data_IF_652516568713
#
_entry.id   IF_652516568713
#
_cell.length_a   1.000
_cell.length_b   1.000
_cell.length_c   1.000
_cell.angle_alpha   90.00
_cell.angle_beta   90.00
_cell.angle_gamma   90.00
#
_symmetry.space_group_name_H-M   'P 1'
#
loop_
_entity.id
_entity.type
_entity.pdbx_description
1 polymer ?
#
# COMPACT_ATOMS: atom_id res chain seq x y z
N UNK A 1 19.86 -15.85 -8.85
CA UNK A 1 20.42 -15.51 -8.00
C UNK A 1 20.31 -15.58 -6.77
N UNK A 2 21.58 -16.51 -6.14
CA UNK A 2 20.79 -16.83 -4.35
C UNK A 2 21.75 -15.20 -4.14
N UNK A 3 20.88 -14.89 -3.13
CA UNK A 3 21.19 -13.35 -2.17
C UNK A 3 22.74 -14.06 -1.45
N UNK A 4 23.39 -13.24 -1.67
CA UNK A 4 24.82 -13.14 -1.06
C UNK A 4 24.57 -13.04 0.60
N UNK A 5 25.14 -14.58 1.17
CA UNK A 5 25.21 -13.93 2.81
C UNK A 5 25.69 -13.14 3.41
N UNK A 6 24.90 -13.23 4.90
CA UNK A 6 25.37 -11.60 5.46
C UNK A 6 26.40 -11.99 5.33
N UNK A 7 27.19 -10.41 4.93
CA UNK A 7 28.78 -10.05 5.43
C UNK A 7 29.32 -9.90 6.85
N UNK A 8 30.24 -10.82 6.80
CA UNK A 8 31.22 -11.37 7.98
C UNK A 8 31.94 -9.98 9.06
N UNK A 9 31.65 -9.97 10.09
CA UNK A 9 31.82 -8.97 10.93
C UNK A 9 33.42 -8.43 11.27
N UNK A 10 34.25 -8.15 10.46
CA UNK A 10 35.61 -7.06 10.73
C UNK A 10 35.85 -6.43 11.64
N UNK A 11 36.07 -6.39 13.25
CA UNK A 11 36.01 -5.02 13.68
C UNK A 11 37.34 -4.59 14.08
N UNK A 12 37.66 -3.58 13.32
CA UNK A 12 39.14 -2.92 13.68
C UNK A 12 39.01 -1.66 14.67
N UNK A 13 39.92 -1.76 15.81
CA UNK A 13 39.36 -1.37 17.26
C UNK A 13 39.64 0.48 16.90
N UNK A 14 38.61 1.25 17.75
CA UNK A 14 38.76 2.71 17.42
C UNK A 14 37.50 3.21 16.50
N UNK A 15 36.78 2.76 15.68
CA UNK A 15 35.76 3.46 15.15
C UNK A 15 34.34 2.81 15.49
N UNK A 16 33.09 3.69 15.93
CA UNK A 16 31.86 2.95 15.70
C UNK A 16 31.99 1.98 14.06
N UNK A 17 31.42 1.08 14.02
CA UNK A 17 30.92 0.23 13.04
C UNK A 17 30.27 1.14 12.47
N UNK A 18 30.36 1.53 11.20
CA UNK A 18 29.52 2.66 10.06
C UNK A 18 28.98 1.12 9.81
N UNK A 19 27.53 1.21 10.04
CA UNK A 19 26.72 0.08 9.81
C UNK A 19 25.93 0.29 8.27
N UNK A 20 26.45 0.17 7.32
CA UNK A 20 26.05 0.55 5.91
C UNK A 20 24.91 -0.50 5.42
N UNK A 21 24.01 0.04 5.17
CA UNK A 21 22.89 -1.16 4.58
C UNK A 21 22.88 -1.48 3.17
N UNK A 22 22.63 -3.02 3.02
CA UNK A 22 22.94 -3.32 1.83
C UNK A 22 22.55 -2.23 0.80
N UNK A 23 20.88 -1.92 0.86
CA UNK A 23 19.62 -1.49 0.05
C UNK A 23 20.15 0.05 0.34
N UNK A 24 19.80 0.42 1.46
CA UNK A 24 19.87 1.91 1.43
C UNK A 24 21.03 2.44 2.05
N UNK A 25 22.21 2.09 1.92
CA UNK A 25 23.58 2.70 1.92
C UNK A 25 23.72 3.36 3.46
N UNK A 26 24.21 4.52 3.54
CA UNK A 26 25.09 5.04 4.74
C UNK A 26 23.69 6.64 5.08
N UNK A 27 23.02 6.77 3.57
CA UNK A 27 22.11 7.88 4.03
C UNK A 27 20.43 7.48 3.45
N UNK A 28 20.40 6.38 3.58
CA UNK A 28 18.97 6.29 3.59
C UNK A 28 18.21 6.78 1.86
N UNK A 29 17.06 6.85 2.31
CA UNK A 29 15.96 7.51 1.15
C UNK A 29 16.23 9.13 1.26
N UNK A 30 16.16 9.68 0.26
CA UNK A 30 16.55 10.96 0.24
C UNK A 30 14.61 11.69 0.68
N UNK A 31 13.83 11.12 0.50
CA UNK A 31 12.21 10.88 1.23
C UNK A 31 11.65 9.32 1.25
N UNK A 32 10.47 9.54 2.02
CA UNK A 32 9.49 8.05 2.15
C UNK A 32 9.69 7.99 0.36
N UNK A 33 9.41 6.67 0.63
CA UNK A 33 9.11 5.78 -0.61
C UNK A 33 7.94 4.68 -0.28
N UNK A 34 6.67 4.91 -0.93
CA UNK A 34 5.95 4.34 -0.97
C UNK A 34 5.45 2.97 -1.79
N UNK A 35 4.98 1.95 -1.81
CA UNK A 35 4.80 0.80 -2.51
C UNK A 35 3.00 0.58 -2.61
N UNK A 36 2.71 0.79 -3.65
CA UNK A 36 0.90 -0.22 -3.20
C UNK A 36 0.74 -1.49 -4.37
N UNK A 37 -0.10 -2.30 -4.40
CA UNK A 37 -0.32 -3.68 -5.01
C UNK A 37 -1.49 -3.53 -5.19
N UNK A 38 -2.13 -3.53 -6.55
CA UNK A 38 -3.82 -3.32 -6.71
C UNK A 38 -3.89 -4.50 -7.85
N UNK A 39 -5.31 -5.27 -6.98
CA UNK A 39 -5.92 -6.22 -8.10
C UNK A 39 -6.95 -5.77 -9.00
N UNK A 40 -7.20 -5.81 -9.90
CA UNK A 40 -7.89 -5.23 -10.52
C UNK A 40 -9.19 -5.67 -10.66
N UNK A 41 -11.00 -5.69 -10.21
CA UNK A 41 -10.96 -3.80 -10.73
C UNK A 41 -10.96 -3.26 -9.47
N UNK A 42 -10.33 -3.44 -8.47
CA UNK A 42 -10.01 -2.72 -7.44
C UNK A 42 -8.64 -1.91 -7.42
N UNK A 43 -8.83 -0.32 -7.37
CA UNK A 43 -7.82 0.74 -6.76
C UNK A 43 -8.50 1.12 -5.17
N UNK A 44 -8.52 0.00 -4.19
CA UNK A 44 -8.75 0.63 -2.81
C UNK A 44 -7.23 0.97 -2.23
N UNK A 45 -6.14 0.61 -3.11
CA UNK A 45 -5.11 1.60 -2.23
C UNK A 45 -4.43 2.80 -3.00
N UNK A 46 -5.15 3.38 -3.89
CA UNK A 46 -5.29 4.31 -4.46
C UNK A 46 -3.62 3.90 -5.39
N UNK A 47 -3.47 3.26 -6.54
CA UNK A 47 -2.18 2.76 -6.74
C UNK A 47 -1.35 4.22 -7.31
N UNK A 48 -2.03 5.06 -7.86
CA UNK A 48 -1.43 6.40 -8.71
C UNK A 48 -0.88 6.90 -7.68
N UNK A 49 -0.84 7.38 -6.59
CA UNK A 49 -0.64 8.11 -5.17
C UNK A 49 1.09 7.68 -4.76
N UNK A 50 1.12 6.17 -5.30
CA UNK A 50 2.42 5.90 -4.53
C UNK A 50 3.90 5.77 -5.47
N UNK A 51 4.84 5.89 -5.14
CA UNK A 51 6.53 5.98 -5.14
C UNK A 51 6.30 4.89 -6.61
N UNK A 52 5.96 3.05 -6.15
CA UNK A 52 5.75 2.43 -7.03
C UNK A 52 4.80 1.59 -6.60
N UNK A 53 3.73 1.15 -7.60
CA UNK A 53 2.59 0.48 -8.03
C UNK A 53 2.74 -0.81 -9.08
N UNK A 54 2.30 -1.97 -8.54
CA UNK A 54 2.10 -2.83 -9.13
C UNK A 54 1.02 -3.31 -9.38
N UNK A 55 0.31 -3.49 -10.52
CA UNK A 55 -0.94 -3.85 -10.94
C UNK A 55 -1.33 -5.13 -11.42
N UNK A 56 -2.06 -6.09 -10.67
CA UNK A 56 -1.78 -7.69 -10.78
C UNK A 56 -2.64 -7.61 -12.18
N UNK A 57 -2.34 -8.66 -12.46
CA UNK A 57 -2.39 -9.49 -14.50
C UNK A 57 -2.70 -10.53 -14.27
N UNK A 58 -4.10 -10.87 -13.94
CA UNK A 58 -4.82 -12.12 -13.75
C UNK A 58 -5.31 -12.74 -14.88
N UNK A 59 -5.19 -14.13 -15.26
CA UNK A 59 -5.58 -14.39 -16.51
C UNK A 59 -6.39 -15.85 -16.00
N UNK A 60 -7.73 -16.53 -16.16
CA UNK A 60 -7.99 -17.49 -16.18
C UNK A 60 -7.56 -18.00 -14.48
N UNK A 61 -7.73 -16.72 -13.35
CA UNK A 61 -7.49 -17.17 -12.45
C UNK A 61 -6.21 -17.80 -11.27
N UNK A 62 -5.21 -16.99 -12.39
CA UNK A 62 -3.47 -17.35 -12.38
C UNK A 62 -3.15 -15.64 -12.42
N UNK A 63 -2.25 -15.55 -11.81
CA UNK A 63 -1.41 -14.19 -11.37
C UNK A 63 -0.52 -14.28 -12.44
N UNK A 64 -0.85 -13.65 -13.68
CA UNK A 64 0.54 -13.62 -14.49
C UNK A 64 1.67 -12.85 -14.26
N UNK A 65 1.59 -11.54 -14.01
CA UNK A 65 2.21 -10.69 -13.41
C UNK A 65 1.88 -9.17 -12.78
N UNK A 66 2.71 -8.73 -13.11
CA UNK A 66 2.12 -6.74 -12.44
C UNK A 66 2.43 -6.13 -13.83
N UNK A 67 1.86 -5.00 -14.15
CA UNK A 67 2.14 -3.95 -14.54
C UNK A 67 2.73 -3.01 -13.90
N UNK A 68 3.74 -2.32 -13.78
CA UNK A 68 4.66 -1.65 -12.84
C UNK A 68 4.17 -0.05 -13.45
N UNK A 69 4.10 0.71 -12.27
CA UNK A 69 3.93 1.97 -11.94
C UNK A 69 4.92 3.02 -11.27
N UNK A 70 5.55 3.85 -11.51
CA UNK A 70 6.40 4.48 -10.75
C UNK A 70 6.17 6.00 -11.01
N UNK A 71 6.65 6.59 -9.89
CA UNK A 71 6.33 8.29 -10.09
C UNK A 71 5.08 9.03 -9.13
N UNK A 72 4.38 8.66 -8.66
CA UNK A 72 3.11 8.92 -8.06
C UNK A 72 3.18 9.93 -6.99
N UNK A 73 2.88 10.89 -6.46
CA UNK A 73 2.49 11.75 -5.41
C UNK A 73 1.74 12.56 -4.93
N UNK A 74 0.96 12.82 -3.68
CA UNK A 74 0.00 13.62 -3.49
C UNK A 74 0.43 14.73 -3.00
N UNK A 75 1.36 15.03 -1.97
CA UNK A 75 1.95 16.25 -1.34
C UNK A 75 2.89 17.38 -2.43
N UNK A 76 2.20 18.46 -1.83
CA UNK A 76 2.36 19.98 -2.30
C UNK A 76 2.41 20.64 -1.21
N UNK A 77 3.15 21.76 -1.55
CA UNK A 77 3.34 23.21 -0.83
C UNK A 77 2.16 24.43 -0.94
N UNK A 78 0.99 24.93 -0.51
CA UNK A 78 0.30 26.18 -1.10
C UNK A 78 1.79 27.00 -1.86
N UNK A 79 1.15 27.95 -2.40
CA UNK A 79 1.76 28.94 -3.12
C UNK A 79 3.35 28.54 -3.73
N UNK A 80 3.80 27.35 -3.54
CA UNK A 80 5.11 26.66 -4.16
C UNK A 80 4.61 26.18 -5.82
N UNK A 81 4.59 26.72 -6.74
CA UNK A 81 4.26 26.23 -7.92
C UNK A 81 5.63 24.90 -8.45
N UNK A 82 6.64 24.90 -7.50
CA UNK A 82 7.71 23.85 -7.66
C UNK A 82 7.09 22.64 -7.08
N UNK A 83 5.98 22.53 -6.42
CA UNK A 83 5.49 21.48 -6.14
C UNK A 83 4.20 21.21 -6.41
N UNK A 84 3.66 20.01 -6.76
CA UNK A 84 2.52 19.72 -7.14
C UNK A 84 1.64 18.12 -7.34
N UNK A 85 0.92 17.64 -6.72
CA UNK A 85 0.17 16.59 -6.83
C UNK A 85 0.77 16.05 -8.23
N UNK A 86 1.17 14.50 -8.45
CA UNK A 86 1.56 13.67 -9.71
C UNK A 86 1.02 11.95 -9.59
N UNK A 87 0.49 11.69 -10.67
CA UNK A 87 -0.29 10.46 -10.89
C UNK A 87 1.24 9.46 -11.44
N UNK A 88 1.27 8.40 -10.96
CA UNK A 88 2.37 7.55 -11.23
C UNK A 88 2.31 7.04 -13.00
N UNK A 89 3.56 6.64 -13.91
CA UNK A 89 3.47 6.15 -15.00
C UNK A 89 3.35 4.49 -14.98
N UNK A 90 2.87 4.18 -16.20
CA UNK A 90 2.76 2.95 -16.14
C UNK A 90 4.12 2.61 -17.37
N UNK A 91 5.13 1.80 -16.96
CA UNK A 91 6.29 1.49 -17.13
C UNK A 91 7.08 0.56 -18.20
N UNK A 92 5.71 -0.29 -17.91
CA UNK A 92 5.74 -1.92 -18.44
C UNK A 92 5.20 -3.21 -17.44
N UNK A 93 5.99 -4.27 -17.82
CA UNK A 93 5.30 -5.53 -16.77
C UNK A 93 6.46 -6.30 -16.79
N UNK A 94 6.30 -7.03 -15.87
CA UNK A 94 7.42 -7.72 -14.69
C UNK A 94 6.72 -9.00 -14.37
N UNK A 95 7.21 -10.21 -14.92
CA UNK A 95 6.69 -11.27 -13.82
C UNK A 95 6.46 -11.61 -12.19
N UNK A 96 5.73 -12.73 -11.50
CA UNK A 96 5.46 -12.13 -10.78
C UNK A 96 6.72 -12.07 -9.25
N UNK A 97 7.75 -13.26 -9.90
CA UNK A 97 9.06 -14.02 -9.19
C UNK A 97 10.30 -12.34 -9.36
N UNK A 98 9.45 -11.61 -10.10
CA UNK A 98 10.56 -9.99 -10.64
C UNK A 98 9.95 -9.30 -9.85
N UNK A 99 8.79 -9.35 -9.35
CA UNK A 99 8.16 -8.01 -8.89
C UNK A 99 9.17 -7.02 -7.60
N UNK A 100 9.84 -8.37 -7.00
CA UNK A 100 10.46 -7.55 -5.66
C UNK A 100 11.73 -6.82 -6.43
N UNK A 101 12.55 -7.71 -7.46
CA UNK A 101 13.68 -7.09 -7.70
C UNK A 101 13.36 -6.10 -8.28
N UNK A 102 12.06 -5.85 -8.92
CA UNK A 102 11.55 -4.25 -9.74
C UNK A 102 11.86 -3.54 -8.80
N UNK A 103 11.48 -3.78 -7.61
CA UNK A 103 10.83 -2.45 -6.55
C UNK A 103 12.21 -2.17 -5.93
N UNK A 104 13.21 -3.46 -5.91
CA UNK A 104 14.07 -2.76 -5.33
C UNK A 104 15.22 -1.95 -6.19
N UNK A 105 15.51 -2.05 -7.44
CA UNK A 105 15.42 -1.23 -8.93
C UNK A 105 14.87 -0.10 -8.79
N UNK A 106 13.97 0.28 -8.58
CA UNK A 106 13.23 1.33 -8.76
C UNK A 106 13.46 2.30 -6.96
N UNK A 107 13.60 1.57 -6.27
CA UNK A 107 14.17 1.94 -4.84
C UNK A 107 15.32 2.64 -5.27
N UNK A 108 16.53 2.25 -5.54
CA UNK A 108 17.79 2.36 -5.86
C UNK A 108 17.91 3.24 -7.19
N UNK A 109 16.89 3.80 -8.05
CA UNK A 109 17.07 5.13 -8.73
C UNK A 109 16.79 5.93 -7.85
N UNK A 110 15.31 5.74 -7.04
CA UNK A 110 15.16 7.12 -6.39
C UNK A 110 16.23 7.14 -5.25
N UNK A 111 17.05 6.42 -4.68
CA UNK A 111 18.39 6.42 -3.80
C UNK A 111 19.67 7.30 -4.16
N UNK A 112 19.86 7.16 -5.70
CA UNK A 112 21.19 7.42 -6.15
C UNK A 112 20.62 8.98 -6.97
N UNK A 113 19.59 8.86 -7.93
CA UNK A 113 19.30 10.63 -8.39
C UNK A 113 18.39 11.14 -7.91
N UNK A 114 17.38 10.92 -6.36
CA UNK A 114 16.51 11.84 -5.84
C UNK A 114 17.85 12.78 -5.39
N UNK A 115 17.03 13.88 -5.36
CA UNK A 115 16.95 15.65 -4.73
C UNK A 115 17.60 14.98 -3.04
N UNK A 116 18.65 15.48 -2.91
CA UNK A 116 18.94 15.40 -1.49
C UNK A 116 19.22 16.66 -0.92
N UNK A 117 19.53 17.77 -1.44
CA UNK A 117 19.65 19.47 -1.15
C UNK A 117 18.02 19.88 -0.50
N UNK A 118 16.96 19.26 -1.34
CA UNK A 118 15.44 20.31 -1.34
C UNK A 118 14.43 18.94 -1.04
N UNK A 119 14.20 19.01 0.56
CA UNK A 119 13.45 17.70 1.00
C UNK A 119 11.79 18.01 0.25
N UNK A 120 11.41 19.47 -0.20
CA UNK A 120 10.33 19.56 -1.02
C UNK A 120 10.13 18.71 -2.24
N UNK A 121 11.85 18.27 -3.08
CA UNK A 121 11.47 18.00 -4.34
C UNK A 121 12.50 16.68 -4.62
N UNK A 122 12.65 15.80 -3.16
CA UNK A 122 12.96 14.45 -2.66
C UNK A 122 12.42 13.61 -2.92
N UNK A 123 11.35 13.58 -3.61
CA UNK A 123 10.11 12.61 -3.52
C UNK A 123 10.46 11.95 -5.16
N UNK A 124 10.35 10.36 -5.16
CA UNK A 124 10.39 9.86 -6.44
C UNK A 124 9.80 10.66 -7.66
N UNK A 125 8.39 11.05 -7.50
CA UNK A 125 7.46 11.73 -8.60
C UNK A 125 8.56 12.94 -8.96
N UNK A 126 9.49 13.75 -8.31
CA UNK A 126 10.27 14.74 -9.08
C UNK A 126 11.08 13.94 -9.83
N UNK A 127 12.08 13.02 -9.32
CA UNK A 127 13.34 12.48 -10.15
C UNK A 127 12.33 11.86 -11.32
N UNK A 128 11.42 10.95 -11.33
CA UNK A 128 10.38 10.19 -12.75
C UNK A 128 10.40 11.95 -13.08
N UNK A 129 9.56 13.02 -12.87
CA UNK A 129 9.35 14.30 -14.31
C UNK A 129 10.64 15.09 -14.31
N UNK A 130 12.02 15.06 -13.50
CA UNK A 130 13.30 15.83 -14.20
C UNK A 130 13.34 15.25 -15.53
N UNK A 131 13.93 14.12 -15.31
CA UNK A 131 14.16 12.76 -16.17
C UNK A 131 13.36 12.11 -17.22
N UNK A 132 12.10 12.13 -16.87
CA UNK A 132 11.08 11.91 -17.82
C UNK A 132 10.56 9.77 -17.58
N UNK A 133 9.95 9.53 -17.89
CA UNK A 133 9.62 7.76 -17.30
C UNK A 133 10.19 6.79 -17.96
N UNK A 134 10.60 7.29 -19.03
CA UNK A 134 11.46 6.18 -20.18
C UNK A 134 12.58 6.46 -19.24
N UNK A 135 13.16 7.33 -19.44
CA UNK A 135 14.54 6.98 -18.75
C UNK A 135 15.04 6.66 -17.22
N UNK A 136 13.54 7.13 -16.62
CA UNK A 136 13.65 6.39 -15.49
C UNK A 136 13.58 4.82 -15.66
N UNK A 137 12.47 4.50 -16.82
CA UNK A 137 12.56 3.06 -17.05
C UNK A 137 14.42 2.17 -16.99
N UNK A 138 14.46 2.56 -17.96
CA UNK A 138 16.05 2.43 -18.78
C UNK A 138 17.04 2.26 -17.35
N UNK A 139 17.36 3.37 -16.47
CA UNK A 139 17.72 2.91 -14.98
C UNK A 139 17.15 2.07 -14.11
N UNK A 140 15.64 1.49 -14.10
CA UNK A 140 15.69 0.31 -13.46
C UNK A 140 15.72 -1.17 -14.23
N UNK A 141 15.41 -0.93 -15.57
CA UNK A 141 15.99 -2.29 -16.23
C UNK A 141 17.70 -2.46 -16.46
N UNK A 142 18.37 -1.39 -16.32
CA UNK A 142 19.73 -1.53 -16.24
C UNK A 142 20.64 -2.27 -15.00
N UNK A 143 19.69 -1.71 -13.94
CA UNK A 143 19.91 -2.46 -12.76
C UNK A 143 19.27 -3.71 -12.63
N UNK A 144 18.49 -4.22 -13.19
CA UNK A 144 17.78 -5.81 -13.45
C UNK A 144 19.22 -6.51 -14.36
N UNK A 145 19.17 -6.15 -15.48
CA UNK A 145 19.61 -6.88 -16.38
C UNK A 145 18.80 -7.55 -17.40
N UNK A 146 17.52 -6.75 -17.12
CA UNK A 146 16.44 -7.52 -18.22
C UNK A 146 15.25 -6.24 -18.53
N UNK A 147 14.92 -5.95 -19.72
CA UNK A 147 13.76 -5.18 -19.83
C UNK A 147 12.61 -5.47 -19.38
N UNK A 148 12.00 -4.76 -19.09
CA UNK A 148 10.41 -4.89 -18.54
C UNK A 148 9.42 -4.73 -19.92
N UNK A 149 8.83 -6.16 -20.12
CA UNK A 149 7.55 -6.72 -21.27
C UNK A 149 6.74 -5.01 -21.03
N UNK A 150 5.74 -4.87 -22.52
CA UNK A 150 4.94 -3.85 -22.56
C UNK A 150 4.16 -4.27 -21.33
N UNK A 151 3.09 -3.22 -21.30
CA UNK A 151 2.11 -3.24 -20.09
C UNK A 151 1.37 -3.64 -20.77
N UNK A 152 0.50 -4.92 -19.72
CA UNK A 152 -1.15 -5.25 -20.35
C UNK A 152 -2.31 -4.80 -20.26
N UNK A 153 -3.49 -5.15 -20.88
CA UNK A 153 -4.40 -4.67 -20.61
C UNK A 153 -5.00 -4.70 -19.42
N UNK A 154 -5.52 -3.76 -18.52
CA UNK A 154 -6.00 -3.73 -17.28
C UNK A 154 -7.01 -2.78 -17.22
N UNK A 155 -8.02 -2.83 -16.54
CA UNK A 155 -9.28 -2.21 -15.49
C UNK A 155 -9.24 -1.67 -14.37
N UNK A 156 -9.53 -0.34 -13.85
CA UNK A 156 -9.81 -0.15 -12.51
C UNK A 156 -11.46 0.48 -12.29
N UNK A 157 -12.20 -0.35 -11.66
CA UNK A 157 -13.53 0.49 -11.59
C UNK A 157 -14.04 0.99 -10.73
N UNK A 158 -13.31 0.96 -9.51
CA UNK A 158 -13.91 1.48 -8.19
C UNK A 158 -12.60 1.38 -7.12
N UNK A 159 -13.12 2.59 -6.00
CA UNK A 159 -11.67 2.20 -4.90
C UNK A 159 -12.29 1.91 -3.18
N UNK A 160 -13.37 2.06 -3.34
CA UNK A 160 -14.36 1.91 -1.92
C UNK A 160 -14.25 0.17 -1.33
N UNK A 161 -14.42 0.10 0.13
CA UNK A 161 -14.25 -0.99 0.49
C UNK A 161 -15.43 -1.79 0.04
N UNK A 162 -15.46 -3.32 0.61
CA UNK A 162 -16.67 -3.66 0.17
C UNK A 162 -17.45 -3.97 1.87
N UNK A 163 -17.85 -3.08 2.07
CA UNK A 163 -18.73 -3.16 3.33
C UNK A 163 -19.96 -4.39 3.20
N UNK A 164 -20.21 -5.26 4.64
CA UNK A 164 -20.86 -5.98 5.11
C UNK A 164 -20.60 -7.55 4.78
N UNK A 165 -21.40 -8.63 5.04
CA UNK A 165 -21.22 -9.78 4.73
C UNK A 165 -20.83 -10.37 3.21
N UNK A 166 -19.92 -10.84 3.31
CA UNK A 166 -19.46 -12.08 1.56
C UNK A 166 -19.02 -13.15 2.42
N UNK A 167 -19.57 -14.28 1.60
CA UNK A 167 -19.06 -15.25 1.98
C UNK A 167 -18.25 -15.70 0.73
N UNK A 168 -16.77 -16.12 1.21
CA UNK A 168 -15.13 -16.40 -0.07
C UNK A 168 -15.76 -17.68 -0.67
N UNK A 169 -14.97 -18.13 -1.24
CA UNK A 169 -14.81 -19.47 -2.17
C UNK A 169 -14.40 -20.86 -1.52
N UNK A 170 -13.76 -20.47 -0.35
CA UNK A 170 -13.73 -21.89 0.88
C UNK A 170 -14.73 -21.71 1.59
N UNK A 171 -15.59 -21.13 1.55
CA UNK A 171 -17.19 -21.64 2.41
C UNK A 171 -16.78 -20.43 3.29
N UNK A 172 -15.64 -19.57 3.88
CA UNK A 172 -15.64 -18.68 4.83
C UNK A 172 -16.37 -17.42 4.79
N UNK A 173 -16.59 -16.31 5.43
CA UNK A 173 -17.11 -15.37 5.59
C UNK A 173 -16.59 -14.15 5.43
N UNK A 174 -16.32 -13.39 5.38
CA UNK A 174 -15.86 -11.77 5.81
C UNK A 174 -16.84 -10.94 5.74
N UNK A 175 -16.57 -10.13 6.65
CA UNK A 175 -17.31 -9.04 7.16
C UNK A 175 -16.57 -7.54 6.89
N UNK A 176 -16.99 -6.52 5.68
CA UNK A 176 -16.46 -5.51 6.21
C UNK A 176 -17.26 -3.95 6.79
N UNK A 177 -16.23 -3.77 7.95
CA UNK A 177 -17.15 -3.25 8.77
C UNK A 177 -16.57 -1.45 8.41
N UNK A 178 -17.60 -0.49 8.67
CA UNK A 178 -16.88 1.11 8.51
C UNK A 178 -16.88 1.55 9.91
N UNK A 179 -15.45 1.82 9.76
CA UNK A 179 -14.94 2.95 10.84
C UNK A 179 -14.86 4.05 10.62
N UNK A 180 -15.52 5.18 10.64
CA UNK A 180 -15.54 6.66 10.49
C UNK A 180 -14.43 7.07 10.84
N UNK A 181 -13.32 7.95 9.69
CA UNK A 181 -12.31 8.37 9.88
C UNK A 181 -11.19 7.11 10.19
N UNK A 182 -11.28 5.99 10.60
CA UNK A 182 -10.60 4.94 11.44
C UNK A 182 -10.30 5.34 12.92
N UNK A 183 -11.01 6.22 13.17
CA UNK A 183 -10.76 6.06 14.75
C UNK A 183 -11.96 4.96 15.35
N UNK A 184 -11.27 3.95 15.98
CA UNK A 184 -11.93 3.13 17.47
C UNK A 184 -11.85 3.53 18.63
N UNK A 185 -13.42 3.58 18.36
CA UNK A 185 -13.50 4.31 20.00
C UNK A 185 -14.87 3.64 20.82
N UNK A 186 -14.86 3.40 22.04
CA UNK A 186 -16.39 3.58 22.71
C UNK A 186 -16.59 2.21 22.38
N UNK A 187 -17.93 1.91 22.05
CA UNK A 187 -18.74 0.51 22.00
C UNK A 187 -17.71 0.12 20.79
N UNK A 188 -17.63 0.88 19.58
CA UNK A 188 -16.63 0.06 18.13
C UNK A 188 -14.98 -0.72 19.17
N UNK A 189 -14.59 0.05 20.25
CA UNK A 189 -13.05 -0.71 20.53
C UNK A 189 -13.52 -1.83 21.35
N UNK A 190 -14.88 -1.91 22.15
CA UNK A 190 -15.10 -2.91 23.06
C UNK A 190 -15.48 -4.05 21.82
N UNK A 191 -16.47 -3.99 21.08
CA UNK A 191 -16.63 -4.62 20.22
C UNK A 191 -15.54 -5.82 19.50
N UNK A 192 -14.90 -4.79 19.00
CA UNK A 192 -13.57 -5.39 18.03
C UNK A 192 -12.67 -6.21 19.27
N UNK A 193 -12.58 -5.85 20.35
CA UNK A 193 -11.57 -6.81 21.30
C UNK A 193 -12.36 -8.18 21.58
N UNK A 194 -13.99 -8.10 21.68
CA UNK A 194 -14.95 -9.45 22.13
C UNK A 194 -14.62 -9.91 20.34
N UNK A 195 -14.91 -9.64 19.43
CA UNK A 195 -14.77 -10.44 18.26
C UNK A 195 -13.62 -11.13 17.96
N UNK A 196 -11.93 -10.40 18.70
CA UNK A 196 -10.68 -10.82 18.53
C UNK A 196 -10.91 -11.86 19.36
N UNK A 197 -11.54 -11.79 20.83
CA UNK A 197 -11.04 -13.17 21.44
C UNK A 197 -12.42 -14.79 20.65
N UNK A 198 -13.24 -14.17 19.87
CA UNK A 198 -14.16 -15.21 19.27
C UNK A 198 -13.18 -15.68 17.98
N UNK A 199 -12.37 -14.69 17.63
CA UNK A 199 -11.71 -15.11 16.26
C UNK A 199 -9.94 -15.62 16.43
N UNK A 200 -9.64 -15.90 17.73
CA UNK A 200 -8.58 -16.13 18.34
C UNK A 200 -8.34 -18.16 17.77
N UNK A 201 -6.94 -18.16 17.34
CA UNK A 201 -6.94 -19.29 16.43
C UNK A 201 -7.12 -19.67 15.01
N UNK A 202 -8.85 -18.97 14.79
CA UNK A 202 -9.15 -19.09 13.18
C UNK A 202 -9.83 -18.13 12.98
N UNK A 203 -9.33 -16.95 12.02
CA UNK A 203 -9.94 -15.39 11.51
C UNK A 203 -8.44 -14.54 11.89
N UNK A 204 -9.17 -13.32 11.14
CA UNK A 204 -8.06 -12.54 11.36
C UNK A 204 -8.96 -10.74 11.11
N UNK A 205 -8.50 -9.84 11.14
CA UNK A 205 -8.51 -8.35 10.82
C UNK A 205 -7.57 -8.13 9.55
N UNK A 206 -8.22 -7.41 8.82
CA UNK A 206 -7.76 -6.58 7.88
C UNK A 206 -8.08 -5.02 7.43
N UNK A 207 -6.99 -4.25 8.17
CA UNK A 207 -7.64 -2.69 7.86
C UNK A 207 -7.13 -2.79 6.37
N UNK A 208 -7.92 -1.45 5.78
CA UNK A 208 -8.27 -1.27 4.41
C UNK A 208 -7.63 0.36 4.54
N UNK A 209 -6.94 0.30 3.07
CA UNK A 209 -6.52 1.77 2.74
C UNK A 209 -7.69 3.10 2.51
N UNK A 210 -8.82 2.76 2.74
CA UNK A 210 -9.88 3.53 3.35
C UNK A 210 -10.66 3.83 4.79
N UNK A 211 -9.42 3.32 5.66
CA UNK A 211 -9.62 3.56 7.31
C UNK A 211 -10.38 2.80 8.14
N UNK A 212 -10.82 1.66 6.96
CA UNK A 212 -12.00 0.73 7.66
C UNK A 212 -10.99 -0.55 7.65
N UNK A 213 -11.94 -1.56 8.43
CA UNK A 213 -11.72 -3.14 8.90
C UNK A 213 -12.64 -3.70 8.09
N UNK A 214 -11.55 -5.14 8.00
CA UNK A 214 -12.51 -6.33 7.54
C UNK A 214 -12.66 -7.41 8.78
N UNK A 215 -13.35 -8.18 9.04
CA UNK A 215 -13.06 -9.59 9.41
C UNK A 215 -13.07 -10.56 8.77
N UNK A 216 -12.20 -11.63 8.77
CA UNK A 216 -12.07 -12.38 8.10
C UNK A 216 -11.76 -13.66 8.05
N UNK A 217 -11.93 -14.54 7.47
CA UNK A 217 -12.00 -15.98 7.72
C UNK A 217 -12.93 -16.37 8.50
N UNK A 218 -14.35 -16.04 8.66
CA UNK A 218 -15.40 -16.14 9.76
C UNK A 218 -15.69 -17.68 9.25
N UNK A 219 -15.87 -18.62 10.95
CA UNK A 219 -16.85 -19.85 9.66
C UNK A 219 -18.12 -19.89 10.20
N UNK A 220 -18.85 -20.18 9.78
CA UNK A 220 -20.26 -20.26 9.12
C UNK A 220 -20.98 -20.50 10.59
N UNK A 221 -20.35 -21.38 11.78
CA UNK A 221 -20.76 -20.75 12.79
C UNK A 221 -20.67 -20.03 13.60
N UNK A 222 -19.69 -19.11 13.70
CA UNK A 222 -19.45 -18.42 14.68
C UNK A 222 -20.12 -17.02 13.76
N UNK A 223 -19.93 -16.73 12.63
CA UNK A 223 -20.96 -15.57 11.90
C UNK A 223 -22.23 -15.01 12.58
N UNK A 224 -22.99 -15.93 13.29
CA UNK A 224 -24.10 -15.60 13.79
C UNK A 224 -23.55 -14.95 15.49
N UNK A 225 -22.78 -15.31 16.03
CA UNK A 225 -21.88 -14.96 17.45
C UNK A 225 -21.58 -13.40 16.96
N UNK A 226 -21.22 -13.23 15.80
CA UNK A 226 -19.75 -11.82 15.32
C UNK A 226 -21.27 -11.11 15.35
N UNK A 227 -22.49 -11.43 14.42
CA UNK A 227 -23.44 -10.70 13.87
C UNK A 227 -24.10 -10.14 15.42
N UNK A 228 -24.57 -10.99 16.30
CA UNK A 228 -24.82 -10.60 17.33
C UNK A 228 -24.15 -9.40 18.25
N UNK A 229 -22.69 -9.62 17.91
CA UNK A 229 -21.95 -8.42 18.93
C UNK A 229 -21.59 -7.02 18.05
N UNK A 230 -22.30 -7.20 16.70
CA UNK A 230 -21.80 -6.29 15.83
C UNK A 230 -23.29 -5.38 16.06
N UNK A 231 -24.17 -5.83 16.30
CA UNK A 231 -25.45 -5.27 16.10
C UNK A 231 -25.56 -4.57 18.06
N UNK A 232 -24.92 -5.78 18.90
CA UNK A 232 -25.25 -4.90 20.39
C UNK A 232 -24.27 -3.82 20.83
N UNK A 233 -23.17 -3.76 19.88
CA UNK A 233 -22.47 -2.96 19.76
C UNK A 233 -22.66 -1.76 18.85
N UNK A 234 -24.09 -1.91 17.91
CA UNK A 234 -23.88 -0.85 17.13
C UNK A 234 -22.54 -0.68 16.15
N UNK A 235 -21.91 -1.56 15.82
CA UNK A 235 -20.55 -0.95 15.03
C UNK A 235 -21.10 -0.74 13.30
N UNK A 236 -20.64 -0.07 12.65
CA UNK A 236 -21.72 0.43 11.19
C UNK A 236 -20.75 -1.23 10.23
N UNK A 237 -21.95 -1.79 9.58
CA UNK A 237 -21.02 -3.17 8.65
C UNK A 237 -22.15 -3.22 7.87
N UNK A 238 -23.48 -2.85 7.73
CA UNK A 238 -24.84 -2.98 6.66
C UNK A 238 -24.27 -2.16 5.70
N UNK A 239 -24.62 -2.56 4.23
CA UNK A 239 -24.72 -2.29 3.05
C UNK A 239 -25.83 -1.44 2.69
N UNK A 240 -26.78 -1.13 3.40
CA UNK A 240 -27.85 -0.78 2.70
C UNK A 240 -29.08 0.12 3.66
N UNK A 241 -28.37 -0.13 5.21
CA UNK A 241 -29.76 0.35 6.30
C UNK A 241 -29.47 1.93 6.97
N UNK A 242 -27.90 1.53 7.34
CA UNK A 242 -26.98 2.51 8.46
C UNK A 242 -25.98 3.73 7.71
N UNK A 243 -25.93 3.50 6.49
CA UNK A 243 -24.34 4.47 6.16
C UNK A 243 -24.85 5.24 4.77
N UNK A 244 -24.82 6.38 4.59
CA UNK A 244 -24.99 6.89 3.38
C UNK A 244 -23.70 6.70 2.32
N UNK A 245 -23.93 6.22 0.99
CA UNK A 245 -22.87 6.60 0.17
C UNK A 245 -21.63 7.71 0.01
N UNK A 246 -22.18 9.03 0.60
CA UNK A 246 -21.30 9.78 1.38
C UNK A 246 -20.34 9.05 2.32
N UNK A 247 -20.85 8.93 3.29
CA UNK A 247 -19.78 8.21 4.58
C UNK A 247 -19.19 6.99 4.13
N UNK A 248 -19.61 5.87 3.63
CA UNK A 248 -18.99 4.83 3.07
C UNK A 248 -17.52 5.48 2.07
N UNK A 249 -17.44 6.60 1.28
CA UNK A 249 -16.66 7.46 0.59
C UNK A 249 -15.98 8.21 1.12
N UNK A 250 -15.70 8.44 2.35
CA UNK A 250 -15.14 9.69 2.82
C UNK A 250 -13.80 9.10 3.74
N UNK A 251 -12.73 10.07 3.62
CA UNK A 251 -11.50 9.65 4.03
C UNK A 251 -11.21 10.72 5.15
N UNK A 252 -10.51 10.93 6.24
CA UNK A 252 -9.35 12.22 6.92
C UNK A 252 -8.06 11.75 7.56
N UNK A 253 -7.35 12.75 7.19
CA UNK A 253 -6.57 12.56 8.13
C UNK A 253 -6.73 12.94 9.44
N UNK A 254 -5.62 12.85 10.35
CA UNK A 254 -6.11 12.89 11.83
C UNK A 254 -6.18 14.55 12.13
N UNK A 255 -5.48 15.48 11.27
CA UNK A 255 -5.22 16.66 11.59
C UNK A 255 -5.43 17.26 13.05
N UNK A 256 -5.70 18.28 13.49
CA UNK A 256 -5.49 18.94 14.83
C UNK A 256 -5.57 18.02 16.11
N UNK A 257 -4.89 18.24 16.97
CA UNK A 257 -4.34 18.14 18.29
C UNK A 257 -3.37 16.59 18.30
N UNK A 258 -3.05 16.38 17.24
CA UNK A 258 -1.78 15.16 17.31
C UNK A 258 -0.97 15.49 15.85
N UNK A 259 -1.42 16.57 15.08
CA UNK A 259 0.00 16.85 14.04
C UNK A 259 0.36 18.07 13.77
N UNK A 260 1.85 18.39 14.03
CA UNK A 260 2.60 19.46 13.88
C UNK A 260 2.75 19.76 12.64
N UNK A 261 2.28 20.81 12.14
CA UNK A 261 2.29 20.74 10.83
C UNK A 261 3.74 21.05 10.32
N UNK A 262 4.03 20.38 9.14
CA UNK A 262 4.81 19.71 8.45
C UNK A 262 5.55 20.40 7.00
#
# INVERSE_FOLDING_TARGET
MQGAEMAEKIQIMGSTPVEEEPLYGLTYLPRKFKVAVAIPPSNDVDLFAHCAGFIAIIQNGKLLGFNVAVGGGLGFTHNNQKTHPRLADVIGFCKPGDAKYVCECILTVARDFGDRTGRKHARVKYTVEDYGPEWFKEQVEDRLGFKLEPAKPYKLEHRGDLHGWVKASDGTWSCGLLVPIGRVKESTRVCIRKIAEELKGKGGFRMTCNQSLVLENISEAKRPIIQKLLDEYQVMHSKETTVSGLRRNMVACSKLSFVAPA
#
